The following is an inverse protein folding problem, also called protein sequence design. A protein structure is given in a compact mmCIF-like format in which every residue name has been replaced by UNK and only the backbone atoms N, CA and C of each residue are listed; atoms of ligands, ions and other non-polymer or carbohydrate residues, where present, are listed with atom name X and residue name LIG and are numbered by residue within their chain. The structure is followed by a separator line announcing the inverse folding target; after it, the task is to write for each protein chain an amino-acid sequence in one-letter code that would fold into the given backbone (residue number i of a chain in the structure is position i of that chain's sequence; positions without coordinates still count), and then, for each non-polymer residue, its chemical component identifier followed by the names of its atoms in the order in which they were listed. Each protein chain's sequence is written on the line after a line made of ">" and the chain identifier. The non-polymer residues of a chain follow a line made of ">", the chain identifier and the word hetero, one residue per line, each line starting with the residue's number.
data_IF_914047598959
#
_entry.id   IF_914047598959
#
_cell.length_a   1.000
_cell.length_b   1.000
_cell.length_c   1.000
_cell.angle_alpha   90.00
_cell.angle_beta   90.00
_cell.angle_gamma   90.00
#
_symmetry.space_group_name_H-M   'P 1'
#
loop_
_entity.id
_entity.type
_entity.pdbx_description
1 polymer ?
#
# COMPACT_ATOMS: atom_id res chain seq x y z
N UNK A 1 -6.23 -1.91 14.20
CA UNK A 1 -5.60 -1.29 12.68
C UNK A 1 -7.28 -1.66 11.87
N UNK A 2 -7.63 -0.01 11.66
CA UNK A 2 -9.31 -0.47 10.75
C UNK A 2 -9.07 0.81 9.68
N UNK A 3 -7.72 0.78 9.29
CA UNK A 3 -7.63 1.92 8.15
C UNK A 3 -6.85 1.14 7.26
N UNK A 4 -6.31 -0.26 7.03
CA UNK A 4 -6.03 -1.22 6.08
C UNK A 4 -7.03 -1.63 5.53
N UNK A 5 -6.92 -1.72 4.08
CA UNK A 5 -7.77 -2.32 3.22
C UNK A 5 -7.42 -3.12 2.38
N UNK A 6 -7.70 -3.82 1.54
CA UNK A 6 -7.23 -3.82 0.61
C UNK A 6 -7.32 -3.31 -0.77
N UNK A 7 -5.62 -3.00 -1.93
CA UNK A 7 -5.59 -1.63 -1.90
C UNK A 7 -5.46 -0.53 -1.50
N UNK A 8 -5.07 -0.50 -0.59
CA UNK A 8 -4.51 0.51 0.26
C UNK A 8 -3.16 0.82 0.09
N UNK A 9 -2.87 2.56 0.07
CA UNK A 9 -1.28 2.67 -0.18
C UNK A 9 -1.10 3.15 1.28
N UNK A 10 0.30 2.98 1.32
CA UNK A 10 0.69 3.69 2.75
C UNK A 10 1.69 4.74 2.52
N UNK A 11 1.54 5.96 2.80
CA UNK A 11 2.56 6.73 3.23
C UNK A 11 3.50 6.90 4.21
N UNK A 12 4.64 6.80 4.14
CA UNK A 12 5.54 6.01 5.20
C UNK A 12 6.83 7.08 4.81
N UNK A 13 7.57 8.39 5.76
CA UNK A 13 8.79 8.78 5.58
C UNK A 13 9.37 8.15 6.43
N UNK A 14 10.75 8.05 5.42
CA UNK A 14 12.35 7.06 5.31
C UNK A 14 13.04 7.62 6.84
N UNK A 15 12.96 9.09 6.46
CA UNK A 15 13.53 10.37 7.24
C UNK A 15 14.04 10.17 8.99
N UNK A 16 13.17 9.50 9.39
CA UNK A 16 12.56 9.34 10.89
C UNK A 16 13.01 7.77 11.36
N UNK A 17 13.68 7.44 12.15
CA UNK A 17 14.33 6.33 12.94
C UNK A 17 12.96 5.59 13.27
N UNK A 18 12.24 6.04 13.90
CA UNK A 18 11.08 5.53 14.54
C UNK A 18 9.90 5.02 13.63
N UNK A 19 9.70 5.94 12.24
CA UNK A 19 9.21 5.17 11.39
C UNK A 19 9.76 3.95 10.94
N UNK A 20 11.22 3.72 10.61
CA UNK A 20 11.77 2.81 10.23
C UNK A 20 11.71 1.30 11.44
N UNK A 21 11.82 1.62 12.53
CA UNK A 21 11.31 0.78 13.85
C UNK A 21 10.25 0.37 13.37
N UNK A 22 8.93 1.05 12.75
CA UNK A 22 7.53 0.83 12.91
C UNK A 22 7.10 -0.11 11.62
N UNK A 23 8.00 0.04 10.30
CA UNK A 23 7.80 -0.61 9.40
C UNK A 23 8.60 -2.14 9.32
N UNK A 24 9.79 -2.08 9.88
CA UNK A 24 10.28 -3.58 10.69
C UNK A 24 9.19 -4.65 11.44
N UNK A 25 8.49 -3.42 12.11
CA UNK A 25 7.26 -4.16 12.53
C UNK A 25 5.88 -5.10 11.98
N UNK A 26 5.66 -3.42 11.54
CA UNK A 26 4.19 -3.47 10.24
C UNK A 26 4.32 -4.38 8.97
N UNK A 27 5.56 -4.91 8.64
CA UNK A 27 5.93 -5.56 7.60
C UNK A 27 5.39 -7.10 7.46
N UNK A 28 5.91 -7.72 8.52
CA UNK A 28 5.83 -9.28 9.28
C UNK A 28 4.31 -9.19 9.58
N UNK A 29 3.91 -8.12 10.20
CA UNK A 29 2.00 -8.75 10.13
C UNK A 29 1.56 -8.29 9.32
N UNK A 30 1.56 -7.70 8.46
CA UNK A 30 0.72 -7.46 6.82
C UNK A 30 0.79 -9.10 6.20
N UNK A 31 2.60 -9.31 6.55
CA UNK A 31 2.14 -10.67 5.73
C UNK A 31 1.54 -11.91 6.62
N UNK A 32 1.52 -12.13 7.48
CA UNK A 32 0.93 -13.01 8.57
C UNK A 32 -0.90 -12.86 8.60
N UNK A 33 -1.10 -11.67 7.94
CA UNK A 33 -2.30 -11.35 8.02
C UNK A 33 -2.64 -11.60 6.75
N UNK A 34 -2.08 -12.35 5.53
CA UNK A 34 -2.08 -12.95 3.90
C UNK A 34 -2.03 -11.19 3.13
N UNK A 35 -1.52 -10.30 3.39
CA UNK A 35 -1.41 -9.05 2.69
C UNK A 35 -0.11 -9.24 2.13
N UNK A 36 -0.14 -8.86 0.68
CA UNK A 36 0.98 -9.08 0.27
C UNK A 36 1.35 -7.66 -0.38
N UNK A 37 2.95 -7.15 0.37
CA UNK A 37 3.54 -5.94 -0.40
C UNK A 37 4.04 -6.21 -2.08
N UNK A 38 3.18 -5.14 -2.83
CA UNK A 38 3.02 -4.75 -3.91
C UNK A 38 4.38 -3.56 -4.19
N UNK A 39 4.32 -3.06 -5.37
CA UNK A 39 4.33 -1.39 -5.71
C UNK A 39 3.65 -1.22 -6.30
N UNK A 40 3.55 0.26 -6.26
CA UNK A 40 2.56 1.23 -6.99
C UNK A 40 2.07 0.67 -8.15
N UNK A 41 2.76 0.72 -9.40
CA UNK A 41 2.38 -0.27 -10.69
C UNK A 41 1.72 -1.50 -11.08
N UNK A 42 2.38 -3.09 -9.91
CA UNK A 42 1.51 -3.83 -9.42
C UNK A 42 0.15 -3.67 -9.00
N UNK A 43 0.16 -2.94 -7.95
CA UNK A 43 -1.48 -2.61 -7.31
C UNK A 43 -2.23 -2.11 -8.69
N UNK A 44 -1.61 -0.96 -9.04
CA UNK A 44 -2.79 -0.99 -10.12
C UNK A 44 -3.06 -1.38 -11.60
N UNK A 45 -1.87 -2.39 -11.84
CA UNK A 45 -2.09 -3.91 -12.94
C UNK A 45 -3.19 -4.53 -12.11
N UNK A 46 -3.00 -4.68 -10.97
CA UNK A 46 -3.92 -5.87 -10.30
C UNK A 46 -5.10 -5.35 -10.40
N UNK A 47 -5.43 -3.86 -9.92
CA UNK A 47 -6.89 -3.54 -9.69
C UNK A 47 -7.07 -2.73 -11.21
N UNK A 48 -6.49 -3.62 -12.36
CA UNK A 48 -6.82 -3.00 -14.27
C UNK A 48 -6.87 -1.86 -14.13
N UNK A 49 -5.86 -0.75 -13.35
CA UNK A 49 -6.34 0.89 -14.19
C UNK A 49 -5.03 1.10 -14.67
N UNK A 50 -5.08 1.54 -15.50
CA UNK A 50 -4.19 2.43 -16.49
C UNK A 50 -3.22 3.42 -15.73
N UNK A 51 -2.36 3.52 -15.04
CA UNK A 51 -1.55 4.86 -14.62
C UNK A 51 -1.41 5.76 -15.60
N UNK A 52 -2.40 6.94 -15.79
CA UNK A 52 -2.35 8.12 -16.93
C UNK A 52 -1.58 9.24 -15.88
N UNK A 53 -0.78 9.84 -16.59
CA UNK A 53 0.01 11.23 -16.49
C UNK A 53 -1.43 12.29 -16.47
N UNK A 54 -1.15 13.01 -14.92
CA UNK A 54 -2.09 13.67 -14.62
C UNK A 54 -3.58 13.73 -13.76
N UNK A 55 -3.19 12.42 -13.05
CA UNK A 55 -4.11 11.46 -13.00
C UNK A 55 -3.57 11.26 -11.26
N UNK A 56 -4.23 11.30 -9.94
CA UNK A 56 -3.97 11.41 -8.60
C UNK A 56 -4.34 10.25 -8.31
N UNK A 57 -3.81 9.18 -7.98
CA UNK A 57 -4.39 8.02 -7.17
C UNK A 57 -4.15 8.09 -5.61
N UNK A 58 -4.93 7.98 -4.70
CA UNK A 58 -5.08 7.53 -3.37
C UNK A 58 -5.08 6.09 -2.88
N UNK A 59 -5.67 5.31 -3.59
CA UNK A 59 -6.37 4.40 -3.27
C UNK A 59 -6.76 3.26 -4.17
N UNK A 60 -6.92 2.40 -4.31
CA UNK A 60 -6.98 1.26 -5.75
C UNK A 60 -7.94 0.60 -5.14
N UNK A 61 -9.46 1.34 -4.73
CA UNK A 61 -10.64 -0.02 -4.29
C UNK A 61 -11.48 -0.60 -5.62
N UNK A 62 -11.50 -2.03 -5.61
CA UNK A 62 -12.04 -3.03 -6.35
C UNK A 62 -13.46 -2.19 -6.43
N UNK A 63 -13.54 -2.05 -7.89
CA UNK A 63 -14.64 -2.06 -8.64
C UNK A 63 -15.72 -3.41 -8.42
N UNK A 64 -16.60 -2.76 -8.00
CA UNK A 64 -17.65 -4.53 -7.23
C UNK A 64 -18.33 -4.95 -8.83
#
# INVERSE_FOLDING_TARGET
>A
MNNVKDGSIILMHDIFSTSVDAAEILIPQLIEEGYQLVTVHELASLHQTELSTGVTYGEFNRIK
#
